data_IF_121427107390
#
_entry.id   IF_121427107390
#
_cell.length_a   1.000
_cell.length_b   1.000
_cell.length_c   1.000
_cell.angle_alpha   90.00
_cell.angle_beta   90.00
_cell.angle_gamma   90.00
#
_symmetry.space_group_name_H-M   'P 1'
#
loop_
_entity.id
_entity.type
_entity.pdbx_description
1 polymer ?
#
# COMPACT_ATOMS: atom_id res chain seq x y z
N UNK A 1 -12.66 32.18 -8.28
CA UNK A 1 -12.07 30.79 -7.41
C UNK A 1 -13.40 31.03 -6.53
N UNK A 2 -14.11 29.89 -6.81
CA UNK A 2 -15.20 29.77 -6.30
C UNK A 2 -14.86 29.59 -4.60
N UNK A 3 -15.77 30.52 -4.13
CA UNK A 3 -15.74 30.38 -2.55
C UNK A 3 -16.31 29.41 -1.64
N UNK A 4 -15.58 29.28 -0.96
CA UNK A 4 -16.40 28.30 0.21
C UNK A 4 -17.83 28.10 0.58
N UNK A 5 -18.09 29.54 0.00
CA UNK A 5 -19.69 29.85 0.77
C UNK A 5 -20.40 29.50 -0.48
N UNK A 6 -20.12 29.64 -1.54
CA UNK A 6 -20.43 29.09 -2.95
C UNK A 6 -21.08 27.51 -2.97
N UNK A 7 -19.79 26.79 -2.56
CA UNK A 7 -19.80 25.12 -2.59
C UNK A 7 -20.49 24.75 -0.64
N UNK A 8 -20.92 25.68 -0.02
CA UNK A 8 -20.94 24.71 0.83
C UNK A 8 -22.08 26.08 2.09
N UNK A 9 -22.38 27.04 1.29
CA UNK A 9 -23.59 27.99 1.68
C UNK A 9 -22.99 28.70 2.92
N UNK A 10 -24.30 28.38 4.31
CA UNK A 10 -24.23 29.04 5.15
C UNK A 10 -23.73 27.64 6.55
N UNK A 11 -23.12 26.29 6.31
CA UNK A 11 -22.48 25.45 6.96
C UNK A 11 -21.89 25.81 8.02
N UNK A 12 -22.32 25.21 8.80
CA UNK A 12 -21.53 25.30 10.23
C UNK A 12 -20.44 24.11 10.14
N UNK A 13 -20.73 23.40 9.46
CA UNK A 13 -19.43 22.62 9.57
C UNK A 13 -19.26 21.89 7.50
N UNK A 14 -18.18 21.82 7.30
CA UNK A 14 -18.26 20.96 5.89
C UNK A 14 -16.84 20.86 5.40
N UNK A 15 -16.76 19.78 4.74
CA UNK A 15 -15.70 18.57 3.95
C UNK A 15 -15.74 18.63 2.92
N UNK A 16 -14.71 19.37 2.30
CA UNK A 16 -14.57 19.82 0.84
C UNK A 16 -13.02 18.53 0.23
N UNK A 17 -12.99 17.37 -0.05
CA UNK A 17 -12.35 16.21 -0.59
C UNK A 17 -12.59 16.76 -2.54
N UNK A 18 -10.49 17.01 -2.68
CA UNK A 18 -10.57 17.21 -3.96
C UNK A 18 -8.88 16.06 -4.29
N UNK A 19 -9.16 15.88 -5.20
CA UNK A 19 -7.91 14.47 -5.37
C UNK A 19 -6.45 14.91 -4.98
N UNK A 20 -6.10 15.83 -4.50
CA UNK A 20 -4.43 16.49 -3.42
C UNK A 20 -5.43 16.91 -2.46
N UNK A 21 -5.63 17.38 -2.05
CA UNK A 21 -6.31 18.05 -0.59
C UNK A 21 -7.51 17.34 -0.05
N UNK A 22 -7.33 17.50 1.73
CA UNK A 22 -8.77 17.69 1.89
C UNK A 22 -8.75 19.03 3.13
N UNK A 23 -9.73 19.03 2.67
CA UNK A 23 -10.45 20.45 3.64
C UNK A 23 -11.51 20.06 4.39
N UNK A 24 -11.68 20.92 5.83
CA UNK A 24 -12.62 20.36 6.52
C UNK A 24 -12.45 21.71 8.08
N UNK A 25 -13.63 22.45 7.77
CA UNK A 25 -13.98 22.85 8.88
C UNK A 25 -15.41 22.47 9.75
N UNK A 26 -15.30 23.12 11.53
CA UNK A 26 -16.55 22.37 12.09
C UNK A 26 -16.38 23.38 13.41
N UNK A 27 -17.79 24.21 13.38
CA UNK A 27 -17.82 24.46 15.09
C UNK A 27 -17.88 23.54 15.76
N UNK A 28 -17.19 24.46 17.02
CA UNK A 28 -17.33 23.23 18.37
C UNK A 28 -18.46 22.82 18.56
N UNK A 29 -18.16 21.34 19.42
CA UNK A 29 -19.11 20.63 19.80
C UNK A 29 -19.94 19.90 18.48
N UNK A 30 -19.82 19.90 17.16
CA UNK A 30 -20.21 19.28 15.82
C UNK A 30 -20.45 17.65 16.08
N UNK A 31 -20.91 17.14 16.34
CA UNK A 31 -21.28 15.35 16.32
C UNK A 31 -20.41 15.15 15.57
N UNK A 32 -19.55 14.06 15.78
CA UNK A 32 -18.48 13.42 14.96
C UNK A 32 -18.98 12.54 14.47
N UNK A 33 -18.93 11.96 13.13
CA UNK A 33 -20.05 10.90 12.69
C UNK A 33 -18.48 10.07 13.10
N UNK A 34 -18.84 8.42 12.75
CA UNK A 34 -18.33 7.44 13.42
C UNK A 34 -17.00 7.32 12.13
N UNK A 35 -15.96 7.32 12.78
CA UNK A 35 -14.42 7.74 12.22
C UNK A 35 -14.19 6.43 10.69
N UNK A 36 -14.75 5.44 10.64
CA UNK A 36 -15.19 4.55 9.60
C UNK A 36 -16.62 4.14 8.92
N UNK A 37 -17.53 5.08 9.04
CA UNK A 37 -18.54 5.47 8.34
C UNK A 37 -17.98 5.39 6.23
N UNK A 38 -18.33 5.30 5.46
CA UNK A 38 -18.49 5.37 4.45
C UNK A 38 -19.03 6.68 4.01
N UNK A 39 -18.59 7.81 3.47
CA UNK A 39 -19.31 8.68 3.17
C UNK A 39 -19.80 9.10 1.88
N UNK A 40 -18.64 8.59 0.76
CA UNK A 40 -18.89 8.73 -0.55
C UNK A 40 -17.99 7.93 -1.27
N UNK A 41 -18.55 7.52 -2.72
CA UNK A 41 -17.67 7.10 -3.00
C UNK A 41 -17.87 6.37 -4.38
N UNK A 42 -16.72 6.25 -5.59
CA UNK A 42 -16.96 6.16 -7.00
C UNK A 42 -15.93 4.67 -7.79
N UNK A 43 -17.11 4.27 -8.41
CA UNK A 43 -16.57 2.84 -9.07
C UNK A 43 -16.45 2.69 -10.76
N UNK A 44 -15.14 2.65 -11.10
CA UNK A 44 -14.87 2.90 -12.90
C UNK A 44 -15.87 1.88 -13.32
N UNK A 45 -16.08 2.33 -14.50
CA UNK A 45 -16.78 1.00 -15.63
C UNK A 45 -15.89 0.51 -16.58
N UNK A 46 -15.89 -0.49 -16.66
CA UNK A 46 -15.23 -1.55 -18.11
C UNK A 46 -13.92 -2.02 -17.59
N UNK A 47 -13.16 -2.94 -18.06
CA UNK A 47 -11.83 -3.55 -18.23
C UNK A 47 -11.33 -3.84 -17.35
N UNK A 48 -11.54 -4.01 -16.13
CA UNK A 48 -11.33 -4.68 -15.25
C UNK A 48 -11.68 -6.47 -14.95
N UNK A 49 -12.72 -6.54 -15.38
CA UNK A 49 -13.43 -8.00 -15.25
C UNK A 49 -13.02 -8.44 -16.76
N UNK A 50 -12.11 -8.07 -17.74
CA UNK A 50 -11.64 -8.67 -18.63
C UNK A 50 -10.46 -9.29 -18.19
N UNK A 51 -9.40 -8.34 -17.39
CA UNK A 51 -7.94 -8.97 -16.86
C UNK A 51 -8.35 -10.18 -16.33
N UNK A 52 -7.40 -11.25 -16.62
CA UNK A 52 -7.50 -12.72 -15.95
C UNK A 52 -6.60 -12.09 -14.59
N UNK A 53 -7.30 -12.65 -13.49
CA UNK A 53 -6.88 -12.63 -11.66
C UNK A 53 -7.02 -11.00 -11.45
N UNK A 54 -7.30 -10.27 -11.83
CA UNK A 54 -7.74 -9.26 -11.12
C UNK A 54 -7.91 -8.98 -9.91
N UNK A 55 -9.28 -9.63 -9.77
CA UNK A 55 -9.87 -9.60 -8.32
C UNK A 55 -8.40 -9.99 -7.46
N UNK A 56 -7.68 -11.11 -7.41
CA UNK A 56 -6.29 -11.52 -6.83
C UNK A 56 -5.20 -10.37 -7.21
N UNK A 57 -5.38 -9.57 -7.88
CA UNK A 57 -3.79 -8.49 -8.03
C UNK A 57 -4.42 -7.44 -6.68
N UNK A 58 -5.47 -7.47 -7.02
CA UNK A 58 -6.34 -6.09 -6.25
C UNK A 58 -6.09 -6.18 -4.47
N UNK A 59 -6.50 -7.79 -4.32
CA UNK A 59 -6.68 -7.99 -3.01
C UNK A 59 -5.17 -8.12 -2.87
N UNK A 60 -4.39 -8.47 -3.35
CA UNK A 60 -2.79 -8.25 -2.70
C UNK A 60 -2.38 -6.70 -2.64
N UNK A 61 -2.66 -6.09 -3.29
CA UNK A 61 -2.36 -4.47 -3.62
C UNK A 61 -3.16 -4.21 -2.69
N UNK A 62 -4.57 -4.51 -1.97
CA UNK A 62 -4.84 -3.77 -0.60
C UNK A 62 -4.60 -4.69 0.36
N UNK A 63 -4.27 -5.98 0.53
CA UNK A 63 -3.04 -6.32 1.72
C UNK A 63 -1.68 -5.72 2.02
N UNK A 64 -1.20 -5.22 0.84
CA UNK A 64 -0.23 -4.49 1.32
C UNK A 64 -0.20 -2.96 1.57
N UNK A 65 -1.90 -2.53 1.24
CA UNK A 65 -1.98 -1.17 1.31
C UNK A 65 -2.22 -0.63 3.13
N UNK A 66 -3.40 -2.31 3.52
CA UNK A 66 -3.47 -2.07 4.68
C UNK A 66 -2.34 -2.13 5.62
N UNK A 67 -1.30 -3.21 5.74
CA UNK A 67 -0.18 -3.01 6.05
C UNK A 67 1.13 -1.97 6.12
N UNK A 68 0.79 -1.41 4.93
CA UNK A 68 1.91 -0.57 4.89
C UNK A 68 1.22 1.08 5.50
N UNK A 69 -0.35 1.19 5.80
CA UNK A 69 -1.03 2.48 6.19
C UNK A 69 -0.75 2.88 7.76
N UNK A 70 -0.97 1.65 8.28
CA UNK A 70 0.02 1.93 10.11
C UNK A 70 1.00 1.93 10.21
N UNK A 71 2.02 1.83 8.76
CA UNK A 71 3.61 2.08 9.16
C UNK A 71 4.24 3.44 8.74
N UNK A 72 3.38 3.96 7.54
CA UNK A 72 3.95 5.56 7.14
C UNK A 72 3.72 6.51 7.78
N UNK A 73 5.09 7.18 8.54
CA UNK A 73 4.78 8.44 9.26
C UNK A 73 3.75 9.54 8.47
N UNK A 74 3.32 10.51 8.80
CA UNK A 74 2.09 11.17 8.03
C UNK A 74 0.58 10.77 7.10
N UNK A 75 0.51 9.20 7.45
CA UNK A 75 -1.04 8.99 6.96
C UNK A 75 -0.85 8.78 5.38
N UNK A 76 -0.12 8.68 5.12
CA UNK A 76 -0.08 8.60 3.51
C UNK A 76 0.52 7.43 3.14
N UNK A 77 0.00 6.03 2.00
CA UNK A 77 0.64 5.12 2.04
C UNK A 77 0.25 4.37 0.11
N UNK A 78 1.34 4.65 -0.51
CA UNK A 78 1.01 4.24 -1.89
C UNK A 78 1.71 2.74 -2.30
N UNK A 79 1.21 1.77 -2.82
CA UNK A 79 1.58 0.78 -3.28
C UNK A 79 1.07 0.51 -4.89
N UNK A 80 1.69 -0.51 -5.04
CA UNK A 80 1.62 -1.40 -6.72
C UNK A 80 2.10 -3.11 -6.50
N UNK A 81 0.65 -3.87 -7.19
CA UNK A 81 1.17 -4.96 -7.53
C UNK A 81 0.62 -5.55 -8.85
N UNK A 82 1.41 -5.41 -9.77
CA UNK A 82 1.47 -5.85 -10.93
C UNK A 82 1.09 -4.71 -11.80
N UNK A 83 -0.32 -4.44 -12.43
CA UNK A 83 -1.30 -3.45 -13.08
C UNK A 83 -2.20 -2.99 -12.29
N UNK A 84 -1.95 -2.92 -10.77
CA UNK A 84 -2.96 -2.55 -9.83
C UNK A 84 -1.98 -1.68 -9.07
N UNK A 85 -2.23 -0.18 -9.02
CA UNK A 85 -1.98 0.94 -8.07
C UNK A 85 -3.09 1.24 -7.14
N UNK A 86 -3.00 0.91 -5.39
CA UNK A 86 -3.60 1.79 -4.90
C UNK A 86 -2.77 2.52 -3.91
N UNK A 87 -3.66 3.32 -3.05
CA UNK A 87 -2.85 4.22 -1.94
C UNK A 87 -4.11 4.79 -0.93
N UNK A 88 -4.09 5.19 -0.03
CA UNK A 88 -4.66 5.60 1.25
C UNK A 88 -4.16 6.68 1.64
N UNK A 89 -4.67 7.55 2.58
CA UNK A 89 -4.27 8.79 3.49
C UNK A 89 -6.01 9.33 4.25
N UNK A 90 -5.08 9.11 5.36
CA UNK A 90 -5.38 9.44 6.51
C UNK A 90 -5.24 10.91 7.16
N UNK A 91 -6.23 11.09 8.10
CA UNK A 91 -6.07 12.63 8.31
C UNK A 91 -5.32 12.69 9.25
N UNK A 92 -4.38 13.75 9.32
CA UNK A 92 -3.39 14.10 10.42
C UNK A 92 -3.59 13.85 11.69
N UNK A 93 -4.24 14.09 12.24
CA UNK A 93 -4.80 13.51 13.42
C UNK A 93 -4.86 12.29 14.29
N UNK A 94 -5.14 11.46 13.59
CA UNK A 94 -4.91 10.12 13.50
C UNK A 94 -3.99 9.31 13.78
N UNK A 95 -3.90 8.42 15.29
CA UNK A 95 -2.85 7.62 15.26
C UNK A 95 -2.12 6.50 14.37
N UNK A 96 -1.63 5.81 14.27
CA UNK A 96 -1.19 5.05 12.98
C UNK A 96 -1.69 3.47 13.48
N UNK A 97 -2.53 3.18 14.66
CA UNK A 97 -3.45 2.13 14.89
C UNK A 97 -4.70 2.49 14.35
N UNK A 98 -5.22 3.70 14.63
CA UNK A 98 -6.25 4.30 13.63
C UNK A 98 -6.73 4.39 12.56
N UNK A 99 -5.15 4.84 12.03
CA UNK A 99 -4.91 4.56 10.24
C UNK A 99 -5.10 3.42 9.67
N UNK A 100 -4.61 2.42 10.63
CA UNK A 100 -4.32 1.67 10.05
C UNK A 100 -6.20 0.57 9.90
N UNK A 101 -6.79 0.98 11.06
CA UNK A 101 -8.38 0.32 11.38
C UNK A 101 -8.99 1.05 10.33
N UNK A 102 -8.72 2.54 9.99
CA UNK A 102 -9.65 3.44 8.80
C UNK A 102 -9.53 2.43 8.06
N UNK A 103 -8.05 2.54 7.19
CA UNK A 103 -7.39 1.82 5.61
C UNK A 103 -8.31 0.39 5.20
N UNK A 104 -8.39 -0.29 6.45
CA UNK A 104 -8.66 -1.55 6.58
C UNK A 104 -10.07 -1.29 6.33
N UNK A 105 -11.32 -0.88 7.09
CA UNK A 105 -12.78 -0.86 6.99
C UNK A 105 -12.44 0.01 5.52
N UNK A 106 -11.85 1.07 4.94
CA UNK A 106 -12.17 1.54 3.70
C UNK A 106 -11.28 0.18 2.50
N UNK A 107 -11.18 -0.41 2.55
CA UNK A 107 -10.69 -1.71 1.78
C UNK A 107 -11.90 -2.41 1.83
N UNK A 108 -12.16 -2.55 2.64
CA UNK A 108 -13.61 -3.78 2.54
C UNK A 108 -14.74 -3.37 2.55
N UNK A 109 -15.19 -2.18 2.66
CA UNK A 109 -16.12 -1.44 1.88
C UNK A 109 -16.44 -1.30 0.49
N UNK A 110 -14.94 -0.80 -0.05
CA UNK A 110 -14.48 -0.58 -1.58
C UNK A 110 -14.74 -2.07 -2.42
N UNK A 111 -13.95 -3.23 -1.63
CA UNK A 111 -14.12 -4.38 -2.33
C UNK A 111 -15.28 -4.55 -2.50
N UNK A 112 -16.41 -4.72 -1.56
CA UNK A 112 -17.75 -5.07 -1.91
C UNK A 112 -18.75 -4.11 -2.81
N UNK A 113 -17.93 -3.39 -2.12
CA UNK A 113 -19.51 -1.62 -3.48
C UNK A 113 -19.17 -1.54 -4.67
N UNK A 114 -17.63 -1.46 -4.95
CA UNK A 114 -17.17 -1.71 -5.99
C UNK A 114 -17.24 -3.24 -7.06
N UNK A 115 -17.42 -3.94 -6.35
CA UNK A 115 -17.24 -5.19 -6.70
C UNK A 115 -15.96 -5.90 -7.98
N UNK A 116 -16.19 -6.09 -9.34
CA UNK A 116 -15.25 -5.86 -10.69
C UNK A 116 -14.70 -5.04 -11.01
N UNK A 117 -15.12 -3.70 -10.62
CA UNK A 117 -14.66 -2.40 -11.19
C UNK A 117 -13.08 -2.06 -11.10
N UNK A 118 -12.74 -1.99 -11.98
CA UNK A 118 -10.95 -1.66 -12.67
C UNK A 118 -10.65 -0.89 -11.95
N UNK A 119 -11.14 0.25 -11.03
CA UNK A 119 -10.87 1.47 -10.64
C UNK A 119 -11.77 1.68 -9.24
N UNK A 120 -11.50 2.60 -8.41
CA UNK A 120 -12.56 3.01 -7.40
C UNK A 120 -11.91 3.90 -6.14
N UNK A 121 -12.53 4.83 -5.83
CA UNK A 121 -12.32 5.50 -4.54
C UNK A 121 -13.56 5.34 -3.37
N UNK A 122 -12.66 5.37 -1.78
CA UNK A 122 -13.51 5.27 -0.76
C UNK A 122 -13.19 6.36 -0.21
N UNK A 123 -13.96 7.39 0.25
CA UNK A 123 -13.90 8.11 1.20
C UNK A 123 -15.26 7.77 2.63
N UNK A 124 -14.01 7.42 3.21
CA UNK A 124 -14.66 7.35 4.66
C UNK A 124 -14.28 8.40 5.49
N UNK A 125 -14.78 8.66 6.84
CA UNK A 125 -14.91 10.22 7.37
C UNK A 125 -13.33 10.69 8.30
N UNK A 126 -12.29 9.44 8.44
CA UNK A 126 -11.19 9.95 8.72
C UNK A 126 -9.86 9.07 7.68
N UNK A 127 -10.43 8.63 6.92
CA UNK A 127 -9.38 8.28 5.48
C UNK A 127 -10.05 7.88 4.34
N UNK A 128 -9.18 7.93 3.42
CA UNK A 128 -9.61 7.70 1.71
C UNK A 128 -8.67 6.50 1.30
N UNK A 129 -9.19 6.09 0.74
CA UNK A 129 -8.53 4.83 -0.56
C UNK A 129 -8.46 5.38 -1.96
N UNK A 130 -7.54 4.67 -3.02
CA UNK A 130 -8.19 4.75 -4.13
C UNK A 130 -7.72 3.42 -4.63
N UNK A 131 -7.88 3.23 -6.16
CA UNK A 131 -7.02 2.00 -6.78
C UNK A 131 -7.57 2.07 -7.95
N UNK A 132 -6.51 1.55 -9.07
CA UNK A 132 -6.58 1.55 -10.83
C UNK A 132 -5.44 0.50 -11.10
N UNK A 133 -6.49 -0.06 -12.09
CA UNK A 133 -5.76 -1.05 -12.73
C UNK A 133 -5.46 -0.66 -14.13
N UNK A 134 -4.08 -0.49 -14.52
CA UNK A 134 -3.45 -0.23 -16.12
C UNK A 134 -2.80 -1.29 -16.61
N UNK A 135 -3.85 -1.56 -17.82
CA UNK A 135 -3.30 -2.84 -18.72
C UNK A 135 -2.18 -2.82 -18.97
N UNK A 136 -1.37 -1.36 -19.19
CA UNK A 136 -0.14 -1.60 -19.86
C UNK A 136 0.66 -1.60 -19.20
N UNK A 137 0.33 -1.70 -17.38
CA UNK A 137 1.53 -1.63 -16.19
C UNK A 137 1.32 0.01 -15.46
N UNK A 138 1.54 -0.37 -14.29
CA UNK A 138 1.34 0.98 -13.26
C UNK A 138 2.38 1.99 -14.12
N UNK A 139 2.07 3.36 -14.37
CA UNK A 139 3.33 4.34 -14.86
C UNK A 139 4.37 4.82 -13.76
N UNK A 140 5.01 4.60 -14.03
CA UNK A 140 6.25 4.51 -12.61
C UNK A 140 6.73 6.07 -12.87
N UNK A 141 5.94 7.37 -12.49
CA UNK A 141 6.14 8.39 -11.95
C UNK A 141 6.93 8.34 -10.81
N UNK A 142 8.55 8.79 -10.69
CA UNK A 142 9.29 9.05 -9.81
C UNK A 142 9.00 8.82 -8.10
N UNK A 143 8.78 7.96 -7.47
CA UNK A 143 8.41 8.79 -5.87
C UNK A 143 8.56 6.56 -5.49
N UNK A 144 9.69 6.58 -4.81
CA UNK A 144 9.92 5.57 -4.30
C UNK A 144 8.69 4.62 -3.03
N UNK A 145 8.70 3.13 -4.05
CA UNK A 145 8.26 2.40 -3.69
C UNK A 145 9.52 1.52 -2.72
N UNK A 146 9.52 1.36 -1.37
CA UNK A 146 9.74 0.47 -0.92
C UNK A 146 8.74 -1.23 -0.94
N UNK A 147 8.87 -2.04 -1.97
CA UNK A 147 7.78 -3.29 -2.60
C UNK A 147 8.36 -3.95 -2.98
N UNK A 148 8.73 -5.15 -1.78
CA UNK A 148 8.83 -6.49 -1.99
C UNK A 148 8.94 -7.46 -2.78
N UNK A 149 10.61 -7.77 -3.51
CA UNK A 149 10.83 -8.44 -3.88
C UNK A 149 12.29 -8.98 -2.97
N UNK A 150 11.99 -9.10 -1.92
CA UNK A 150 13.20 -9.88 -1.18
C UNK A 150 13.09 -10.93 -0.46
N UNK A 151 11.67 -12.11 -0.57
CA UNK A 151 11.74 -12.90 -0.30
C UNK A 151 12.73 -14.46 -1.13
N UNK A 152 12.81 -13.98 -2.54
CA UNK A 152 13.79 -14.47 -3.30
C UNK A 152 15.55 -14.43 -3.27
N UNK A 153 15.62 -13.15 -2.88
CA UNK A 153 16.72 -12.61 -3.16
C UNK A 153 17.39 -13.08 -1.71
N UNK A 154 16.70 -12.84 -0.72
CA UNK A 154 17.51 -12.90 0.60
C UNK A 154 17.59 -14.10 0.92
N UNK A 155 16.72 -15.44 0.29
CA UNK A 155 16.84 -16.85 0.23
C UNK A 155 17.96 -17.33 -0.49
N UNK A 156 18.34 -16.80 -1.78
CA UNK A 156 19.51 -17.20 -2.56
C UNK A 156 20.71 -16.39 -1.89
N UNK A 157 20.99 -15.24 -1.32
CA UNK A 157 22.02 -15.21 0.01
C UNK A 157 22.27 -16.05 0.38
N UNK A 158 21.76 -16.23 1.34
CA UNK A 158 21.67 -17.42 2.77
C UNK A 158 21.96 -18.21 2.49
N UNK A 159 21.51 -18.82 1.05
CA UNK A 159 21.60 -20.29 0.73
C UNK A 159 23.39 -20.22 0.01
N UNK A 160 23.31 -19.40 -1.23
CA UNK A 160 24.81 -19.26 -1.74
C UNK A 160 26.40 -18.93 -0.68
N UNK A 161 25.98 -18.38 0.28
CA UNK A 161 26.74 -18.33 1.80
C UNK A 161 27.22 -19.52 2.33
N UNK A 162 25.81 -20.04 2.57
CA UNK A 162 26.34 -21.36 3.22
C UNK A 162 27.13 -22.33 2.49
N UNK A 163 26.90 -21.75 1.20
CA UNK A 163 27.30 -23.42 -0.12
C UNK A 163 29.01 -22.66 -0.16
N UNK A 164 29.31 -21.78 -0.09
CA UNK A 164 30.37 -20.73 -0.42
C UNK A 164 31.42 -21.18 0.81
N UNK A 165 31.05 -20.91 2.05
CA UNK A 165 31.54 -21.24 3.20
C UNK A 165 32.02 -22.41 3.35
N UNK A 166 31.24 -23.68 3.17
CA UNK A 166 31.27 -24.60 2.94
C UNK A 166 33.14 -25.57 1.82
N UNK A 167 32.49 -25.18 0.85
CA UNK A 167 33.86 -25.53 -0.26
C UNK A 167 35.06 -24.79 -0.03
N UNK A 168 34.81 -23.56 0.84
CA UNK A 168 36.24 -23.11 1.31
C UNK A 168 36.65 -23.85 2.75
N UNK A 169 35.98 -24.02 3.32
CA UNK A 169 36.55 -24.75 4.38
C UNK A 169 36.96 -26.15 4.29
N UNK A 170 36.68 -26.49 3.23
CA UNK A 170 36.71 -28.11 2.51
C UNK A 170 38.45 -28.07 1.68
N UNK A 171 38.31 -26.67 1.12
CA UNK A 171 39.81 -26.53 0.36
C UNK A 171 40.69 -25.88 1.23
N UNK A 172 40.43 -25.32 2.31
CA UNK A 172 41.45 -25.21 3.16
C UNK A 172 41.83 -26.80 3.98
N UNK A 173 40.92 -27.48 4.39
CA UNK A 173 41.16 -29.04 4.74
C UNK A 173 41.91 -29.88 3.54
N UNK A 174 42.15 -30.16 2.52
CA UNK A 174 42.82 -30.26 1.33
C UNK A 174 44.01 -29.78 1.23
N UNK A 175 44.27 -28.48 1.34
CA UNK A 175 45.27 -27.69 1.38
C UNK A 175 46.26 -28.18 2.57
N UNK A 176 45.45 -27.81 3.75
CA UNK A 176 46.30 -28.49 4.93
C UNK A 176 46.83 -30.11 4.96
N UNK A 177 45.86 -31.01 4.40
CA UNK A 177 46.47 -32.47 3.94
C UNK A 177 47.72 -32.86 3.14
N UNK A 178 47.75 -31.83 1.98
CA UNK A 178 49.02 -31.70 1.36
C UNK A 178 50.00 -31.22 1.84
N UNK A 179 50.21 -30.04 2.42
CA UNK A 179 51.07 -29.08 3.51
C UNK A 179 51.75 -30.78 4.71
N UNK A 180 50.85 -31.22 5.15
CA UNK A 180 50.98 -32.48 5.95
C UNK A 180 52.43 -34.27 5.39
N UNK A 181 52.04 -33.56 4.05
CA UNK A 181 52.38 -34.69 3.40
C UNK A 181 53.60 -34.50 2.67
N UNK A 182 54.52 -33.62 2.73
CA UNK A 182 55.46 -32.89 2.73
C UNK A 182 56.39 -32.79 3.61
N UNK A 183 56.11 -32.90 5.56
CA UNK A 183 56.82 -32.49 6.16
C UNK A 183 57.23 -33.90 6.80
N UNK A 184 56.36 -34.88 6.05
CA UNK A 184 57.08 -36.42 6.38
C UNK A 184 57.76 -37.14 5.32
N UNK A 185 58.75 -36.67 4.51
CA UNK A 185 59.88 -37.07 3.25
C UNK A 185 60.75 -35.89 4.05
#
# INVERSE_FOLDING_TARGET
MSSWRDLCGGAVAARVQLNGCLALYEISGFPQVSGVQMLFKTCGSGGGEAAQDFETRRGTAFAQLEGGAGSSAGGFFATSFQQVYALAQCEGDLSNVDCSNCVTQAVQRVAVECGGAPSGQGYLDKCYITYSYYPHGVPHGGGGGLGGQQTAKTVAIVLGGALALGFLVICLLFARSLVKKKDDY
#
